data_IF_247911210431
#
_entry.id   IF_247911210431
#
_cell.length_a   1.000
_cell.length_b   1.000
_cell.length_c   1.000
_cell.angle_alpha   90.00
_cell.angle_beta   90.00
_cell.angle_gamma   90.00
#
_symmetry.space_group_name_H-M   'P 1'
#
loop_
_entity.id
_entity.type
_entity.pdbx_description
1 polymer ?
#
# COMPACT_ATOMS: atom_id res chain seq x y z
N UNK A 1 8.63 14.31 27.64
CA UNK A 1 9.64 14.21 27.02
C UNK A 1 8.55 13.51 25.46
N UNK A 2 8.70 14.61 24.81
CA UNK A 2 7.69 13.89 23.38
C UNK A 2 9.32 12.85 22.52
N UNK A 3 8.61 11.89 22.47
CA UNK A 3 8.79 10.79 21.63
C UNK A 3 9.45 11.46 20.05
N UNK A 4 10.21 11.27 19.78
CA UNK A 4 11.06 12.12 18.59
C UNK A 4 10.41 11.40 16.94
N UNK A 5 9.43 12.21 16.85
CA UNK A 5 8.60 11.53 15.49
C UNK A 5 9.63 11.62 14.11
N UNK A 6 10.61 11.06 13.99
CA UNK A 6 11.60 11.14 13.08
C UNK A 6 11.12 10.32 11.85
N UNK A 7 10.87 10.90 10.57
CA UNK A 7 10.46 10.13 9.52
C UNK A 7 11.49 10.33 8.53
N UNK A 8 12.24 9.09 7.98
CA UNK A 8 13.43 9.42 7.02
C UNK A 8 13.35 9.11 5.91
N UNK A 9 12.59 9.32 4.44
CA UNK A 9 12.54 9.02 3.26
C UNK A 9 13.79 8.29 2.81
N UNK A 10 13.36 6.83 2.35
CA UNK A 10 14.78 6.26 1.93
C UNK A 10 14.29 5.90 0.12
N UNK A 11 13.40 6.15 0.14
CA UNK A 11 13.13 6.17 -1.95
C UNK A 11 11.82 6.56 -1.85
N UNK A 12 11.97 6.73 -2.91
CA UNK A 12 10.80 7.15 -4.16
C UNK A 12 10.45 6.25 -5.57
N UNK A 13 10.05 6.03 -5.97
CA UNK A 13 10.27 4.98 -7.27
C UNK A 13 8.96 5.33 -7.95
N UNK A 14 9.15 5.88 -9.25
CA UNK A 14 7.88 5.79 -9.88
C UNK A 14 8.00 4.73 -10.81
N UNK A 15 6.52 3.86 -11.48
CA UNK A 15 6.71 3.28 -12.75
C UNK A 15 7.02 3.72 -13.64
N UNK A 16 7.81 2.49 -14.58
CA UNK A 16 8.00 3.60 -15.79
C UNK A 16 7.06 3.73 -16.62
N UNK A 17 6.93 5.11 -17.84
CA UNK A 17 5.83 5.71 -17.97
C UNK A 17 5.34 4.47 -19.31
N UNK A 18 6.28 3.95 -19.56
CA UNK A 18 5.99 2.87 -20.91
C UNK A 18 5.11 1.80 -20.41
N UNK A 19 5.21 1.24 -18.99
CA UNK A 19 4.03 0.83 -18.42
C UNK A 19 2.81 1.03 -18.21
N UNK A 20 2.63 2.08 -18.40
CA UNK A 20 1.49 3.02 -17.62
C UNK A 20 0.60 3.43 -18.76
N UNK A 21 -0.05 2.26 -19.63
CA UNK A 21 -0.57 2.75 -21.10
C UNK A 21 -1.72 3.41 -20.82
N UNK A 22 -2.52 3.58 -19.79
CA UNK A 22 -3.48 4.19 -18.76
C UNK A 22 -3.69 5.79 -18.89
N UNK A 23 -2.35 5.69 -18.93
CA UNK A 23 -1.90 7.42 -17.96
C UNK A 23 -1.05 7.76 -19.71
N UNK A 24 -1.16 9.30 -19.33
CA UNK A 24 -0.40 10.88 -20.39
C UNK A 24 0.35 10.60 -19.66
N UNK A 25 0.77 10.45 -18.32
CA UNK A 25 1.67 10.88 -17.55
C UNK A 25 1.67 11.27 -15.96
N UNK A 26 2.41 10.99 -15.09
CA UNK A 26 2.38 11.43 -13.56
C UNK A 26 3.49 11.82 -12.70
N UNK A 27 3.56 12.34 -11.82
CA UNK A 27 4.70 12.64 -10.77
C UNK A 27 4.18 12.49 -9.12
N UNK A 28 5.33 12.31 -8.64
CA UNK A 28 4.86 12.19 -7.13
C UNK A 28 6.41 13.52 -6.97
N UNK A 29 5.89 14.48 -6.22
CA UNK A 29 6.54 15.71 -5.94
C UNK A 29 7.08 15.49 -4.88
N UNK A 30 6.65 14.92 -4.03
CA UNK A 30 6.40 15.15 -2.27
C UNK A 30 5.58 13.67 -2.16
N UNK A 31 6.81 12.75 -1.48
CA UNK A 31 7.84 12.97 -0.82
C UNK A 31 9.29 13.18 -1.66
N UNK A 32 10.13 13.37 -1.16
CA UNK A 32 11.62 13.45 -2.21
C UNK A 32 12.15 12.43 -1.26
N UNK A 33 13.12 11.55 -2.04
CA UNK A 33 14.24 10.66 -1.18
C UNK A 33 14.96 11.04 -0.06
N UNK A 34 15.55 10.68 0.21
CA UNK A 34 16.39 10.90 1.40
C UNK A 34 15.79 12.32 2.40
N UNK A 35 14.89 12.67 2.00
CA UNK A 35 14.41 13.56 3.24
C UNK A 35 14.06 12.97 4.34
N UNK A 36 14.62 14.35 5.73
CA UNK A 36 13.92 14.07 6.85
C UNK A 36 13.52 14.57 7.35
N UNK A 37 12.20 14.12 8.07
CA UNK A 37 11.29 15.09 8.62
C UNK A 37 10.90 14.59 10.46
N UNK A 38 11.21 16.15 10.76
CA UNK A 38 10.84 15.94 12.30
C UNK A 38 9.46 16.07 12.99
N UNK A 39 8.20 15.37 11.62
CA UNK A 39 7.20 14.71 11.88
C UNK A 39 6.74 13.55 11.85
N UNK A 40 5.78 12.93 12.79
CA UNK A 40 5.10 11.64 11.79
C UNK A 40 4.15 12.18 10.52
N UNK A 41 4.40 13.78 10.07
CA UNK A 41 3.28 13.86 8.95
C UNK A 41 4.15 14.22 7.57
N UNK A 42 3.65 13.04 6.74
CA UNK A 42 4.67 13.70 5.29
C UNK A 42 3.59 13.62 4.50
N UNK A 43 4.33 14.95 3.78
CA UNK A 43 2.99 15.30 2.56
C UNK A 43 3.15 14.67 0.74
N UNK A 44 1.88 13.78 0.53
CA UNK A 44 1.91 13.35 -0.27
C UNK A 44 0.87 14.20 -1.53
N UNK A 45 2.63 14.90 -2.63
CA UNK A 45 1.20 15.56 -3.32
C UNK A 45 2.35 15.54 -4.92
N UNK A 46 1.49 15.64 -5.58
CA UNK A 46 1.91 15.29 -7.18
C UNK A 46 0.84 15.70 -8.31
N UNK A 47 1.14 15.02 -9.69
CA UNK A 47 0.12 15.52 -10.47
C UNK A 47 -0.40 13.66 -11.25
N UNK A 48 -1.58 13.48 -11.38
CA UNK A 48 -1.78 12.04 -12.34
C UNK A 48 -3.08 12.84 -13.54
N UNK A 49 -2.46 12.17 -14.90
CA UNK A 49 -3.29 12.46 -15.70
C UNK A 49 -3.37 11.17 -16.98
N UNK A 50 -4.80 10.54 -16.73
CA UNK A 50 -5.05 9.89 -17.67
C UNK A 50 -5.21 10.15 -18.75
N UNK A 51 -5.13 9.08 -19.45
CA UNK A 51 -5.17 9.53 -21.19
C UNK A 51 -6.88 9.35 -21.90
N UNK A 52 -7.30 8.19 -21.84
CA UNK A 52 -8.70 8.62 -22.18
C UNK A 52 -9.67 8.71 -21.51
N UNK A 53 -9.46 8.11 -20.13
CA UNK A 53 -10.44 8.61 -19.23
C UNK A 53 -9.34 9.70 -18.09
N UNK A 54 -10.01 10.68 -17.21
CA UNK A 54 -9.31 11.58 -16.54
C UNK A 54 -8.96 10.50 -15.25
N UNK A 55 -8.04 10.83 -14.41
CA UNK A 55 -7.89 10.34 -12.62
C UNK A 55 -8.25 10.96 -12.09
N UNK A 56 -9.24 10.58 -11.20
CA UNK A 56 -10.10 11.06 -10.21
C UNK A 56 -9.54 10.97 -8.39
N UNK A 57 -8.68 10.16 -8.32
CA UNK A 57 -8.27 9.82 -7.18
C UNK A 57 -6.65 9.15 -7.15
N UNK A 58 -6.33 9.64 -6.11
CA UNK A 58 -4.97 8.74 -5.70
C UNK A 58 -5.26 8.12 -4.45
N UNK A 59 -5.18 7.01 -4.43
CA UNK A 59 -4.57 5.84 -3.55
C UNK A 59 -2.87 5.91 -2.89
N UNK A 60 -3.45 5.69 -1.51
CA UNK A 60 -2.10 5.48 -0.42
C UNK A 60 -2.15 4.21 0.20
N UNK A 61 -1.49 3.10 0.11
CA UNK A 61 -1.77 1.64 0.26
C UNK A 61 -0.67 1.25 0.83
N UNK A 62 -0.61 0.26 1.87
CA UNK A 62 0.54 -0.58 3.10
C UNK A 62 0.02 -1.89 2.22
N UNK A 63 0.32 -2.43 1.52
CA UNK A 63 0.19 -4.05 1.13
C UNK A 63 -1.37 -3.73 0.26
N UNK A 64 -2.54 -4.15 0.73
CA UNK A 64 -3.43 -4.23 0.19
C UNK A 64 -4.54 -3.59 1.15
N UNK A 65 -4.12 -2.89 1.96
CA UNK A 65 -4.94 -1.82 3.08
C UNK A 65 -4.45 -0.77 2.17
N UNK A 66 -5.71 0.30 2.24
CA UNK A 66 -5.94 1.23 1.87
C UNK A 66 -5.91 2.21 3.15
N UNK A 67 -4.64 3.04 3.54
CA UNK A 67 -4.19 3.96 4.20
C UNK A 67 -5.06 5.37 3.79
N UNK A 68 -4.80 5.39 2.54
CA UNK A 68 -6.06 6.90 1.96
C UNK A 68 -6.09 6.82 0.82
N UNK A 69 -7.23 7.89 0.82
CA UNK A 69 -7.88 7.85 -1.09
C UNK A 69 -7.72 9.47 -0.56
N UNK A 70 -7.00 10.05 -1.58
CA UNK A 70 -6.72 11.12 -2.23
C UNK A 70 -7.28 12.05 -3.59
N UNK A 71 -8.24 12.97 -3.77
CA UNK A 71 -9.27 13.45 -4.60
C UNK A 71 -8.08 13.96 -6.07
N UNK A 72 -7.92 13.65 -7.30
CA UNK A 72 -7.17 14.60 -8.05
C UNK A 72 -8.30 15.98 -8.43
N UNK A 73 -8.14 17.02 -7.90
CA UNK A 73 -8.95 17.99 -8.48
C UNK A 73 -8.13 19.47 -8.06
N UNK A 74 -6.62 19.43 -7.24
CA UNK A 74 -6.06 20.50 -7.44
C UNK A 74 -5.18 21.15 -8.68
N UNK A 75 -5.23 22.13 -8.62
CA UNK A 75 -4.93 22.91 -10.31
C UNK A 75 -3.21 22.74 -10.48
N UNK A 76 -3.19 22.66 -11.56
CA UNK A 76 -1.69 22.52 -12.19
C UNK A 76 -1.32 22.80 -13.49
N UNK A 77 -1.48 24.49 -13.77
CA UNK A 77 -1.46 25.46 -14.75
C UNK A 77 0.04 25.24 -15.51
N UNK A 78 0.55 24.36 -14.94
CA UNK A 78 2.01 24.02 -15.16
C UNK A 78 1.66 23.04 -16.22
N UNK A 79 1.11 21.77 -15.76
CA UNK A 79 0.64 20.63 -16.43
C UNK A 79 0.15 20.75 -17.84
N UNK A 80 -1.25 21.33 -17.74
CA UNK A 80 -1.77 22.20 -18.51
C UNK A 80 -1.24 22.56 -19.87
N UNK A 81 0.16 23.44 -19.36
CA UNK A 81 0.74 23.93 -20.88
C UNK A 81 1.69 22.80 -21.47
N UNK A 82 1.98 22.06 -20.54
CA UNK A 82 2.57 20.88 -21.45
C UNK A 82 1.56 19.65 -22.33
N UNK A 83 0.23 19.67 -21.46
CA UNK A 83 -0.54 18.69 -22.06
C UNK A 83 -1.94 19.55 -22.61
N UNK A 84 -1.54 21.14 -23.72
CA UNK A 84 -2.99 21.96 -23.73
C UNK A 84 -4.41 20.86 -24.06
N UNK A 85 -3.91 19.64 -24.55
CA UNK A 85 -4.91 19.04 -25.72
C UNK A 85 -5.73 17.97 -24.27
N UNK A 86 -5.05 18.10 -23.23
CA UNK A 86 -5.68 17.02 -22.30
C UNK A 86 -6.87 17.66 -21.33
N UNK A 87 -7.95 17.99 -21.71
CA UNK A 87 -8.82 18.17 -20.48
C UNK A 87 -9.03 18.66 -19.09
N UNK A 88 -8.82 17.62 -18.53
CA UNK A 88 -8.41 17.89 -16.87
C UNK A 88 -6.81 17.77 -16.83
N UNK A 89 -5.75 18.22 -17.14
CA UNK A 89 -4.42 18.50 -16.87
C UNK A 89 -4.39 20.27 -16.12
N UNK A 90 -5.45 21.02 -16.00
CA UNK A 90 -5.42 22.05 -15.36
C UNK A 90 -6.10 21.55 -14.05
N UNK A 91 -6.36 20.27 -13.65
CA UNK A 91 -6.71 19.72 -12.09
C UNK A 91 -6.46 18.45 -11.55
N UNK A 92 -5.17 18.59 -12.33
CA UNK A 92 -4.46 16.74 -12.64
C UNK A 92 -3.54 16.51 -10.99
N UNK A 93 -3.77 17.56 -10.53
CA UNK A 93 -2.84 17.77 -8.78
C UNK A 93 -3.58 16.82 -8.13
N UNK A 94 -2.74 16.71 -6.90
CA UNK A 94 -3.50 16.12 -5.78
C UNK A 94 -2.39 16.59 -4.66
N UNK A 95 -3.08 16.51 -3.50
CA UNK A 95 -2.14 16.66 -2.26
C UNK A 95 -2.73 16.66 -0.98
N UNK A 96 -2.50 15.84 -0.55
CA UNK A 96 -2.81 15.78 1.16
C UNK A 96 -1.78 15.54 2.29
N UNK A 97 -1.73 15.63 3.54
CA UNK A 97 -0.98 14.95 4.65
C UNK A 97 -1.53 13.83 5.20
N UNK A 98 -0.66 12.98 5.60
CA UNK A 98 -0.78 11.61 6.22
C UNK A 98 0.10 11.38 7.64
N UNK A 99 -0.79 10.98 8.30
CA UNK A 99 -0.23 11.03 9.57
C UNK A 99 0.51 9.27 9.61
N UNK A 100 1.80 9.21 9.49
CA UNK A 100 2.55 7.75 9.74
C UNK A 100 2.72 7.20 11.19
N UNK A 101 2.26 7.84 11.84
CA UNK A 101 1.96 7.71 13.77
C UNK A 101 1.95 6.69 14.11
N UNK A 102 1.23 5.90 13.47
CA UNK A 102 0.58 3.81 13.50
C UNK A 102 2.03 3.20 13.29
N UNK A 103 2.87 3.73 12.27
CA UNK A 103 3.76 2.75 11.40
C UNK A 103 5.12 3.11 12.31
N UNK A 104 5.86 1.71 12.00
CA UNK A 104 7.16 1.63 13.06
C UNK A 104 7.78 0.84 12.33
N UNK A 105 9.57 1.45 12.49
CA UNK A 105 10.40 0.49 11.57
C UNK A 105 10.36 0.88 10.37
N UNK A 106 10.75 0.00 9.21
CA UNK A 106 11.23 0.30 7.55
C UNK A 106 9.67 -0.04 7.56
N UNK A 107 8.99 1.14 6.23
CA UNK A 107 7.53 0.12 5.76
C UNK A 107 8.01 0.57 4.21
N UNK A 108 6.93 0.31 3.54
CA UNK A 108 6.55 0.89 1.93
C UNK A 108 5.00 1.46 1.94
N UNK A 109 4.67 2.15 1.14
CA UNK A 109 3.67 2.77 0.60
C UNK A 109 3.81 2.76 -0.86
N UNK A 110 2.69 1.92 -1.10
CA UNK A 110 2.36 1.55 -2.99
C UNK A 110 1.49 2.94 -3.16
N UNK A 111 1.31 3.87 -4.21
CA UNK A 111 0.75 4.95 -4.85
C UNK A 111 -0.10 4.68 -5.85
N UNK A 112 -1.18 4.74 -5.97
CA UNK A 112 -2.25 3.88 -7.03
C UNK A 112 -3.13 5.42 -7.61
N UNK A 113 -2.92 5.11 -8.93
CA UNK A 113 -3.97 6.39 -9.69
C UNK A 113 -5.53 5.38 -9.81
N UNK A 114 -6.62 5.84 -9.16
CA UNK A 114 -8.22 5.98 -9.78
C UNK A 114 -8.54 6.32 -10.88
N UNK A 115 -9.13 5.98 -12.07
CA UNK A 115 -9.60 6.32 -13.37
C UNK A 115 -11.15 6.53 -13.29
N UNK A 116 -11.98 7.14 -13.71
CA UNK A 116 -13.26 7.31 -13.76
C UNK A 116 -14.34 6.10 -13.98
N UNK A 117 -13.69 5.37 -14.43
CA UNK A 117 -13.93 3.74 -15.38
C UNK A 117 -13.45 2.82 -13.52
N UNK A 118 -12.91 3.34 -12.37
CA UNK A 118 -12.39 2.74 -11.61
C UNK A 118 -11.64 1.73 -11.82
N UNK A 119 -10.62 2.05 -12.88
CA UNK A 119 -9.76 1.10 -13.51
C UNK A 119 -8.64 1.60 -12.74
N UNK A 120 -7.86 0.81 -11.68
CA UNK A 120 -6.59 1.40 -10.99
C UNK A 120 -5.00 0.85 -12.18
N UNK A 121 -4.37 2.04 -11.88
CA UNK A 121 -2.94 2.12 -12.16
C UNK A 121 -1.82 2.66 -10.99
N UNK A 122 -0.95 1.64 -10.78
CA UNK A 122 -0.20 1.93 -10.06
C UNK A 122 0.97 2.85 -10.90
N UNK A 123 1.43 4.24 -9.67
CA UNK A 123 2.04 5.55 -10.61
C UNK A 123 3.53 5.05 -9.73
N UNK A 124 3.44 4.63 -8.18
CA UNK A 124 5.30 4.23 -7.83
C UNK A 124 5.03 3.72 -5.99
N UNK A 125 6.24 3.63 -5.74
CA UNK A 125 6.20 3.51 -4.13
C UNK A 125 7.10 4.50 -3.58
N UNK A 126 6.82 4.23 -2.18
CA UNK A 126 7.24 5.13 -1.36
C UNK A 126 7.79 4.27 -0.20
N UNK A 127 9.69 4.50 0.04
CA UNK A 127 9.69 3.46 1.31
C UNK A 127 10.51 4.93 2.22
N UNK A 128 10.38 4.43 3.31
CA UNK A 128 10.46 5.06 4.53
C UNK A 128 10.63 4.41 5.97
N UNK A 129 11.50 4.58 6.72
CA UNK A 129 12.00 4.72 8.28
C UNK A 129 11.40 5.37 9.31
N UNK A 130 10.58 5.20 9.98
CA UNK A 130 9.62 5.53 11.07
C UNK A 130 10.81 5.01 12.66
N UNK A 131 11.00 5.73 13.59
CA UNK A 131 11.62 5.58 15.00
C UNK A 131 10.56 4.16 15.47
N UNK A 132 11.70 3.25 15.99
CA UNK A 132 11.12 1.47 16.07
C UNK A 132 10.53 2.36 17.33
N UNK A 133 9.40 1.93 17.94
CA UNK A 133 8.39 2.27 18.87
C UNK A 133 9.29 1.79 19.76
N UNK A 134 10.00 2.35 20.77
CA UNK A 134 11.04 1.81 21.97
C UNK A 134 8.96 1.04 22.88
N UNK A 135 8.83 -0.18 22.36
CA UNK A 135 7.85 -1.10 23.41
C UNK A 135 7.73 -2.08 22.04
N UNK A 136 8.41 -3.55 22.35
CA UNK A 136 8.53 -4.05 23.73
C UNK A 136 10.09 -4.91 23.03
N UNK A 137 11.24 -4.97 23.61
CA UNK A 137 12.17 -6.23 24.08
C UNK A 137 10.70 -7.48 23.77
N UNK A 138 11.16 -7.88 22.41
CA UNK A 138 10.91 -9.19 22.10
C UNK A 138 11.99 -9.48 20.30
N UNK A 139 13.04 -9.62 20.70
CA UNK A 139 13.75 -11.33 20.05
C UNK A 139 13.10 -12.26 20.23
N UNK A 140 12.09 -12.77 19.52
CA UNK A 140 13.20 -13.38 18.47
C UNK A 140 12.81 -13.39 17.02
N UNK A 141 13.63 -12.82 16.19
CA UNK A 141 13.66 -14.01 14.87
C UNK A 141 13.25 -15.25 14.68
N UNK A 142 12.11 -15.59 15.09
CA UNK A 142 11.10 -16.76 14.37
C UNK A 142 9.90 -16.26 14.89
N UNK A 143 9.66 -15.78 13.01
CA UNK A 143 8.06 -16.01 12.53
C UNK A 143 8.21 -16.39 11.81
N UNK A 144 8.81 -17.89 11.37
CA UNK A 144 8.40 -18.58 10.17
C UNK A 144 8.62 -19.84 9.97
N UNK A 145 8.67 -20.81 11.09
CA UNK A 145 8.28 -22.15 11.97
C UNK A 145 7.68 -22.09 12.84
N UNK A 146 6.97 -22.11 13.34
CA UNK A 146 6.44 -22.46 14.83
C UNK A 146 4.80 -22.45 14.06
N UNK A 147 4.27 -21.46 13.42
CA UNK A 147 3.28 -20.57 12.90
C UNK A 147 2.35 -21.69 12.38
N UNK A 148 3.71 -22.79 11.27
CA UNK A 148 3.38 -23.12 10.11
C UNK A 148 3.45 -24.78 10.60
N UNK A 149 4.07 -24.64 11.88
CA UNK A 149 3.71 -26.18 12.94
C UNK A 149 2.47 -25.94 13.50
N UNK A 150 2.03 -25.04 13.95
CA UNK A 150 0.58 -25.01 14.85
C UNK A 150 -0.43 -25.60 13.74
N UNK A 151 -0.14 -24.39 12.36
CA UNK A 151 -1.30 -25.40 11.69
C UNK A 151 -0.99 -26.59 10.77
N UNK A 152 0.23 -27.25 10.73
CA UNK A 152 -0.06 -28.90 10.29
C UNK A 152 -0.42 -29.62 11.76
N UNK A 153 0.14 -29.25 12.48
CA UNK A 153 -0.44 -30.19 13.78
C UNK A 153 -2.43 -30.02 14.03
N UNK A 154 -2.72 -28.64 13.65
CA UNK A 154 -4.30 -28.79 13.66
C UNK A 154 -4.27 -29.33 12.42
N UNK A 155 -4.09 -29.38 11.44
CA UNK A 155 -4.69 -30.14 10.22
C UNK A 155 -4.14 -31.92 10.20
N UNK A 156 -3.48 -32.02 10.82
CA UNK A 156 -3.04 -33.43 11.63
C UNK A 156 -4.38 -34.06 12.13
N UNK A 157 -4.50 -33.54 13.33
CA UNK A 157 -5.33 -33.72 14.29
C UNK A 157 -7.02 -33.40 13.46
N UNK A 158 -7.39 -32.83 12.69
CA UNK A 158 -8.73 -32.63 11.67
C UNK A 158 -8.58 -33.92 10.71
N UNK A 159 -7.24 -34.48 10.08
CA UNK A 159 -7.51 -35.65 9.56
C UNK A 159 -7.37 -37.11 10.15
N UNK A 160 -6.73 -36.79 11.09
CA UNK A 160 -7.18 -38.27 12.35
C UNK A 160 -8.33 -38.24 12.71
N UNK A 161 -9.47 -37.34 13.16
CA UNK A 161 -11.23 -37.40 13.52
C UNK A 161 -11.72 -37.65 12.16
N UNK A 162 -11.53 -37.18 10.51
CA UNK A 162 -12.13 -37.70 9.60
C UNK A 162 -11.79 -39.06 9.43
N UNK A 163 -10.72 -39.32 9.85
CA UNK A 163 -10.43 -41.28 9.53
C UNK A 163 -10.79 -41.70 10.30
N UNK A 164 -11.05 -41.86 12.06
CA UNK A 164 -12.25 -41.73 12.65
C UNK A 164 -13.49 -42.24 12.38
N UNK A 165 -14.07 -40.92 11.98
CA UNK A 165 -15.80 -40.93 12.00
C UNK A 165 -15.59 -41.74 10.67
N UNK A 166 -14.56 -41.74 9.56
CA UNK A 166 -15.13 -43.19 8.20
C UNK A 166 -14.90 -43.88 9.25
N UNK A 167 -14.02 -44.83 9.92
CA UNK A 167 -13.99 -46.04 10.36
C UNK A 167 -14.94 -46.27 11.31
N UNK A 168 -15.56 -45.21 12.15
CA UNK A 168 -16.79 -45.70 12.90
C UNK A 168 -18.33 -45.74 11.93
N UNK A 169 -18.35 -45.03 10.79
CA UNK A 169 -19.43 -44.78 9.66
C UNK A 169 -19.26 -46.41 9.13
N UNK A 170 -18.34 -47.10 8.56
CA UNK A 170 -18.08 -47.99 7.66
C UNK A 170 -18.51 -49.40 8.79
N UNK A 171 -18.65 -49.52 9.98
CA UNK A 171 -19.20 -49.99 11.41
C UNK A 171 -20.00 -50.26 11.19
N UNK A 172 -21.05 -48.88 10.84
CA UNK A 172 -22.44 -48.97 10.86
C UNK A 172 -23.17 -49.72 9.31
N UNK A 173 -22.01 -49.28 8.24
CA UNK A 173 -22.64 -50.08 6.87
C UNK A 173 -22.21 -51.41 7.00
N UNK A 174 -22.06 -52.26 7.99
CA UNK A 174 -21.79 -53.59 7.99
C UNK A 174 -22.69 -54.25 8.84
N UNK A 175 -24.61 -53.35 9.00
CA UNK A 175 -24.95 -54.12 9.63
C UNK A 175 -26.43 -54.29 8.84
N UNK A 176 -26.48 -55.29 7.74
CA UNK A 176 -27.67 -55.53 7.07
C UNK A 176 -28.90 -55.92 8.45
#
# INVERSE_FOLDING_TARGET
MAKNKEVHILEVVLVPKEECESLLGFMIDRPQAEAKLNSAEIEFSGWVLGKTLPAIAVEILQGEKIVKTISVSDSRPDVARVYPDAPSASISGFKEIIDLGEFSGENELTVQAILRDDSIVTIGQVRFQTPESAQVSQSPTVISSEKLERARADLERSRQFLEQVKADLAKYEVNP
#
